data_IF_316397495376
#
_entry.id   IF_316397495376
#
_cell.length_a   1.000
_cell.length_b   1.000
_cell.length_c   1.000
_cell.angle_alpha   90.00
_cell.angle_beta   90.00
_cell.angle_gamma   90.00
#
_symmetry.space_group_name_H-M   'P 1'
#
loop_
_entity.id
_entity.type
_entity.pdbx_description
1 polymer ?
#
# COMPACT_ATOMS: atom_id res chain seq x y z
N UNK A 1 46.04 4.31 -46.78
CA UNK A 1 46.00 3.55 -45.41
C UNK A 1 45.20 3.40 -44.41
N UNK A 2 43.96 4.25 -44.69
CA UNK A 2 42.74 4.37 -43.52
C UNK A 2 41.78 3.29 -43.52
N UNK A 3 41.67 2.86 -44.53
CA UNK A 3 40.21 1.95 -44.25
C UNK A 3 40.77 0.55 -43.26
N UNK A 4 41.64 0.25 -43.32
CA UNK A 4 42.17 -1.07 -42.13
C UNK A 4 41.93 -0.75 -41.23
N UNK A 5 41.77 0.90 -40.38
CA UNK A 5 41.33 1.55 -38.92
C UNK A 5 40.49 1.34 -38.93
N UNK A 6 39.49 1.81 -39.71
CA UNK A 6 37.96 2.07 -39.56
C UNK A 6 37.29 0.46 -39.29
N UNK A 7 37.86 -0.29 -40.26
CA UNK A 7 37.02 -1.63 -39.96
C UNK A 7 37.55 -1.99 -39.02
N UNK A 8 38.48 -1.95 -37.80
CA UNK A 8 38.81 -2.31 -36.55
C UNK A 8 38.50 -1.56 -35.60
N UNK A 9 37.75 0.17 -35.48
CA UNK A 9 37.16 0.49 -34.90
C UNK A 9 35.55 0.15 -35.07
N UNK A 10 35.29 -0.26 -36.22
CA UNK A 10 33.74 -0.47 -36.25
C UNK A 10 33.51 -2.14 -35.96
N UNK A 11 34.32 -3.04 -35.62
CA UNK A 11 34.10 -4.43 -35.05
C UNK A 11 34.56 -4.21 -33.71
N UNK A 12 35.72 -3.19 -33.27
CA UNK A 12 35.55 -3.47 -31.83
C UNK A 12 34.05 -2.79 -31.21
N UNK A 13 33.28 -1.63 -31.82
CA UNK A 13 32.21 -1.28 -31.46
C UNK A 13 30.98 -2.19 -31.72
N UNK A 14 31.18 -3.27 -32.49
CA UNK A 14 29.90 -4.21 -33.05
C UNK A 14 30.03 -5.29 -31.31
N UNK A 15 31.96 -5.63 -31.41
CA UNK A 15 31.86 -6.46 -30.18
C UNK A 15 31.46 -6.27 -28.81
N UNK A 16 31.73 -4.94 -28.55
CA UNK A 16 31.14 -4.26 -27.59
C UNK A 16 29.71 -3.82 -26.75
N UNK A 17 28.75 -3.50 -28.59
CA UNK A 17 27.59 -3.45 -28.73
C UNK A 17 27.04 -4.95 -27.88
N UNK A 18 27.70 -6.05 -28.76
CA UNK A 18 26.92 -7.56 -28.19
C UNK A 18 27.54 -8.20 -26.93
N UNK A 19 28.79 -7.35 -26.82
CA UNK A 19 28.63 -7.87 -25.11
C UNK A 19 28.27 -7.33 -24.09
N UNK A 20 27.63 -5.81 -24.61
CA UNK A 20 27.04 -5.08 -23.44
C UNK A 20 25.13 -5.56 -23.45
N UNK A 21 24.62 -5.92 -24.67
CA UNK A 21 23.33 -6.62 -24.51
C UNK A 21 23.75 -8.21 -24.15
N UNK A 22 24.15 -9.07 -24.08
CA UNK A 22 24.82 -10.17 -23.48
C UNK A 22 24.85 -10.11 -22.20
N UNK A 23 25.63 -9.57 -21.53
CA UNK A 23 25.69 -8.88 -19.64
C UNK A 23 24.42 -8.59 -19.41
N UNK A 24 23.46 -7.49 -19.96
CA UNK A 24 21.89 -7.40 -19.60
C UNK A 24 21.43 -8.08 -19.75
N UNK A 25 20.87 -9.19 -20.47
CA UNK A 25 20.54 -10.47 -20.52
C UNK A 25 21.03 -11.97 -19.71
N UNK A 26 21.84 -11.90 -19.83
CA UNK A 26 22.43 -12.69 -18.81
C UNK A 26 22.42 -12.30 -17.25
N UNK A 27 22.35 -11.34 -16.79
CA UNK A 27 22.08 -11.05 -15.63
C UNK A 27 20.88 -10.77 -15.47
N UNK A 28 19.62 -10.37 -15.93
CA UNK A 28 17.86 -10.24 -16.53
C UNK A 28 17.74 -12.01 -15.85
N UNK A 29 18.40 -13.02 -17.01
CA UNK A 29 17.71 -14.21 -16.80
C UNK A 29 18.88 -14.69 -15.39
N UNK A 30 19.59 -14.79 -14.64
CA UNK A 30 20.22 -15.11 -13.34
C UNK A 30 19.00 -14.67 -12.51
N UNK A 31 18.86 -13.09 -12.77
CA UNK A 31 17.67 -12.64 -11.95
C UNK A 31 16.76 -13.47 -11.66
N UNK A 32 15.96 -13.69 -12.92
CA UNK A 32 14.68 -14.78 -13.39
C UNK A 32 14.88 -16.01 -12.64
N UNK A 33 16.23 -16.69 -13.09
CA UNK A 33 16.22 -17.91 -12.22
C UNK A 33 16.37 -17.88 -11.12
N UNK A 34 16.90 -16.87 -10.15
CA UNK A 34 16.91 -16.78 -8.95
C UNK A 34 15.54 -16.51 -7.76
N UNK A 35 14.88 -15.81 -8.51
CA UNK A 35 12.91 -15.86 -8.13
C UNK A 35 12.37 -17.19 -8.25
N UNK A 36 12.54 -17.69 -9.42
CA UNK A 36 11.99 -18.82 -10.12
C UNK A 36 12.48 -19.86 -8.81
N UNK A 37 13.46 -19.72 -8.57
CA UNK A 37 14.05 -21.00 -7.91
C UNK A 37 13.66 -20.80 -6.59
N UNK A 38 13.01 -20.16 -6.01
CA UNK A 38 12.75 -19.37 -4.61
C UNK A 38 11.18 -19.03 -4.48
N UNK A 39 10.22 -19.42 -5.76
CA UNK A 39 9.12 -19.74 -5.48
C UNK A 39 8.39 -20.52 -4.24
N UNK A 40 8.07 -20.79 -3.47
CA UNK A 40 7.62 -21.88 -2.86
C UNK A 40 6.95 -22.99 -3.58
N UNK A 41 7.41 -24.21 -3.53
CA UNK A 41 7.19 -25.48 -4.46
C UNK A 41 6.06 -26.28 -4.50
N UNK A 42 4.74 -25.19 -4.43
CA UNK A 42 3.64 -25.22 -4.37
C UNK A 42 2.65 -24.06 -4.67
N UNK A 43 2.62 -23.83 -5.85
CA UNK A 43 1.65 -22.89 -6.94
C UNK A 43 1.14 -22.03 -6.20
N UNK A 44 2.03 -21.13 -5.54
CA UNK A 44 1.53 -20.12 -4.86
C UNK A 44 1.80 -18.72 -5.70
N UNK A 45 1.01 -17.83 -5.40
CA UNK A 45 1.39 -16.83 -6.25
C UNK A 45 2.63 -15.75 -6.23
N UNK A 46 3.20 -16.16 -7.14
CA UNK A 46 4.82 -15.68 -6.85
C UNK A 46 4.91 -14.02 -6.72
N UNK A 47 4.73 -13.11 -5.99
CA UNK A 47 4.31 -11.94 -5.79
C UNK A 47 5.60 -11.55 -5.09
N UNK A 48 6.01 -10.32 -4.56
CA UNK A 48 7.29 -10.18 -3.64
C UNK A 48 7.04 -8.92 -2.49
N UNK A 49 6.12 -8.66 -2.64
CA UNK A 49 5.52 -7.57 -1.92
C UNK A 49 4.10 -7.19 -1.70
N UNK A 50 3.11 -6.86 -0.54
CA UNK A 50 1.35 -6.78 -0.74
C UNK A 50 2.17 -5.08 -0.03
N UNK A 51 0.88 -4.43 -1.16
CA UNK A 51 0.35 -3.21 -0.42
C UNK A 51 -1.04 -2.99 -0.54
N UNK A 52 -1.35 -2.10 0.50
CA UNK A 52 -3.05 -2.07 1.27
C UNK A 52 -3.18 -0.34 0.76
N UNK A 53 -4.38 -0.20 0.12
CA UNK A 53 -4.95 1.42 -0.37
C UNK A 53 -6.27 1.21 0.31
N UNK A 54 -6.26 1.93 1.58
CA UNK A 54 -7.56 1.80 2.79
C UNK A 54 -8.11 3.67 2.67
N UNK A 55 -9.45 3.48 2.29
CA UNK A 55 -10.39 4.58 1.99
C UNK A 55 -11.12 4.46 2.79
N UNK A 56 -11.64 5.44 3.45
CA UNK A 56 -12.34 5.92 4.26
C UNK A 56 -13.19 7.31 3.32
N UNK A 57 -14.31 6.68 2.88
CA UNK A 57 -14.46 8.49 1.77
C UNK A 57 -15.81 9.32 2.65
N UNK A 58 -16.29 9.00 3.68
CA UNK A 58 -17.12 9.71 4.16
C UNK A 58 -16.82 10.47 5.25
N UNK A 59 -16.99 11.84 6.11
CA UNK A 59 -17.07 12.69 6.44
C UNK A 59 -18.38 12.52 7.77
N UNK A 60 -18.16 13.29 8.58
CA UNK A 60 -19.18 14.08 9.25
C UNK A 60 -19.08 12.72 10.71
N UNK A 61 -19.88 13.47 12.05
CA UNK A 61 -20.31 12.40 13.28
C UNK A 61 -20.81 11.33 13.10
N UNK A 62 -22.15 11.21 12.37
CA UNK A 62 -22.52 10.04 12.32
C UNK A 62 -22.59 9.34 11.55
N UNK A 63 -21.05 9.59 10.45
CA UNK A 63 -20.25 8.81 9.65
C UNK A 63 -19.14 7.94 10.38
N UNK A 64 -18.92 8.02 11.69
CA UNK A 64 -17.92 7.41 12.73
C UNK A 64 -17.91 6.12 12.24
N UNK A 65 -18.58 5.07 12.14
CA UNK A 65 -17.83 4.11 11.48
C UNK A 65 -17.25 2.89 10.80
N UNK A 66 -17.49 4.38 9.44
CA UNK A 66 -16.83 4.38 8.12
C UNK A 66 -15.16 4.56 8.39
N UNK A 67 -14.88 5.57 8.84
CA UNK A 67 -13.25 5.59 9.81
C UNK A 67 -13.04 4.11 10.39
N UNK A 68 -14.15 3.90 11.46
CA UNK A 68 -13.58 2.49 12.20
C UNK A 68 -13.22 1.80 11.58
N UNK A 69 -14.32 1.60 10.25
CA UNK A 69 -13.83 0.32 9.22
C UNK A 69 -12.57 0.68 8.83
N UNK A 70 -12.21 1.20 8.02
CA UNK A 70 -10.95 1.76 7.35
C UNK A 70 -9.86 0.99 8.12
N UNK A 71 -9.80 1.88 9.79
CA UNK A 71 -8.65 1.90 10.93
C UNK A 71 -9.00 -0.15 11.59
N UNK A 72 -9.86 -0.64 11.22
CA UNK A 72 -9.74 -1.94 11.31
C UNK A 72 -9.65 -2.63 10.34
N UNK A 73 -9.41 -2.29 9.05
CA UNK A 73 -8.54 -3.07 8.17
C UNK A 73 -7.16 -2.25 8.26
N UNK A 74 -6.53 -1.51 8.65
CA UNK A 74 -5.29 -0.98 8.87
C UNK A 74 -4.72 -1.69 9.85
N UNK A 75 -5.60 -2.22 10.78
CA UNK A 75 -4.96 -2.84 12.25
C UNK A 75 -4.65 -4.24 11.65
N UNK A 76 -5.62 -4.93 10.87
CA UNK A 76 -6.10 -5.62 9.97
C UNK A 76 -4.49 -6.22 9.49
N UNK A 77 -3.85 -5.48 7.99
CA UNK A 77 -2.92 -5.48 7.17
C UNK A 77 -1.58 -5.33 8.08
N UNK A 78 -1.29 -4.46 9.10
CA UNK A 78 -0.33 -3.58 9.82
C UNK A 78 0.12 -5.43 10.85
N UNK A 79 -1.30 -6.04 11.42
CA UNK A 79 -0.63 -7.49 12.30
C UNK A 79 -0.19 -8.39 11.76
N UNK A 80 -1.08 -8.82 10.46
CA UNK A 80 -0.42 -9.41 9.51
C UNK A 80 0.75 -9.06 8.52
N UNK A 81 1.50 -8.26 8.86
CA UNK A 81 3.20 -7.75 8.60
C UNK A 81 3.08 -6.77 7.25
N UNK A 82 1.95 -6.17 6.69
CA UNK A 82 2.80 -4.87 5.77
C UNK A 82 2.93 -4.03 6.54
N UNK A 83 3.90 -3.44 6.13
CA UNK A 83 4.38 -2.17 6.93
C UNK A 83 4.14 -1.00 6.31
N UNK A 84 3.92 0.00 7.13
CA UNK A 84 3.55 1.69 6.83
C UNK A 84 3.90 2.24 5.72
N UNK A 85 4.97 1.78 5.43
CA UNK A 85 5.43 2.23 3.91
C UNK A 85 4.80 1.54 2.59
N UNK A 86 4.08 0.51 2.99
CA UNK A 86 3.26 -0.04 1.95
C UNK A 86 1.99 -0.19 1.88
N UNK A 87 1.16 0.93 3.01
CA UNK A 87 -0.43 1.13 3.03
C UNK A 87 -0.24 2.45 2.98
N UNK A 88 -1.18 2.74 2.17
CA UNK A 88 -2.36 4.38 2.14
C UNK A 88 -3.50 4.00 2.87
N UNK A 89 -3.29 5.52 3.71
CA UNK A 89 -4.67 5.37 4.72
C UNK A 89 -5.20 6.52 3.87
N UNK A 90 -6.09 6.67 3.51
CA UNK A 90 -7.32 7.84 3.16
C UNK A 90 -8.22 8.31 4.51
N UNK A 91 -8.24 8.73 5.45
CA UNK A 91 -9.50 9.37 6.09
C UNK A 91 -9.77 10.91 5.82
N UNK A 92 -11.75 10.95 4.85
CA UNK A 92 -11.93 12.23 5.03
C UNK A 92 -12.73 12.91 6.32
N UNK A 93 -12.96 12.21 7.20
CA UNK A 93 -12.88 13.45 8.79
C UNK A 93 -11.36 12.38 9.55
N UNK A 94 -11.69 13.35 11.07
CA UNK A 94 -10.98 12.81 11.69
C UNK A 94 -11.77 12.59 13.38
N UNK A 95 -12.68 11.49 13.33
CA UNK A 95 -13.70 11.69 14.75
C UNK A 95 -13.06 11.58 16.06
N UNK A 96 -11.41 11.53 16.04
CA UNK A 96 -10.50 10.76 16.86
C UNK A 96 -10.37 12.62 17.72
N UNK A 97 -10.31 13.41 16.65
CA UNK A 97 -10.30 14.52 17.07
C UNK A 97 -11.56 15.97 17.15
N UNK A 98 -12.22 15.03 16.88
CA UNK A 98 -14.00 15.35 17.21
C UNK A 98 -14.58 15.77 18.46
N UNK A 99 -15.15 17.18 18.38
CA UNK A 99 -15.50 17.69 19.80
C UNK A 99 -16.51 16.89 20.65
N UNK A 100 -17.44 16.60 19.69
CA UNK A 100 -18.11 15.14 20.02
C UNK A 100 -17.90 13.83 20.41
N UNK A 101 -16.58 13.92 20.19
CA UNK A 101 -15.88 12.32 20.99
C UNK A 101 -15.56 12.78 22.03
N UNK A 102 -16.30 12.05 23.36
CA UNK A 102 -16.53 11.54 24.61
C UNK A 102 -14.70 10.89 24.52
N UNK A 103 -13.92 10.26 24.08
CA UNK A 103 -12.83 9.50 23.99
C UNK A 103 -12.20 10.03 23.22
N UNK A 104 -11.17 11.69 23.55
CA UNK A 104 -10.06 12.28 22.48
C UNK A 104 -9.22 11.64 22.38
N UNK A 105 -8.53 10.79 20.83
CA UNK A 105 -7.37 10.26 20.34
C UNK A 105 -7.75 9.21 19.91
N UNK A 106 -9.07 8.68 20.42
CA UNK A 106 -9.31 7.28 20.31
C UNK A 106 -10.54 6.93 19.44
N UNK A 107 -10.34 5.80 18.55
CA UNK A 107 -11.97 5.21 17.77
C UNK A 107 -11.94 3.93 18.37
N UNK A 108 -13.16 3.46 18.17
CA UNK A 108 -14.08 2.16 18.36
C UNK A 108 -14.18 1.60 17.41
N UNK A 109 -14.22 0.42 17.29
CA UNK A 109 -15.34 -0.06 16.65
C UNK A 109 -16.34 -1.12 17.27
N UNK A 110 -16.20 -1.20 18.87
CA UNK A 110 -17.34 -1.99 19.15
C UNK A 110 -17.92 -1.04 20.91
N UNK A 111 -19.08 -1.46 21.11
CA UNK A 111 -19.22 -0.32 22.35
C UNK A 111 -18.65 -1.25 23.62
N UNK A 112 -18.02 -2.00 23.43
CA UNK A 112 -17.34 -2.48 24.51
C UNK A 112 -15.54 -2.07 24.89
N UNK A 113 -15.46 -0.85 24.06
CA UNK A 113 -14.29 -0.23 23.53
C UNK A 113 -12.46 -0.81 24.17
N UNK A 114 -12.77 -2.19 24.27
CA UNK A 114 -11.55 -3.22 24.03
C UNK A 114 -10.43 -2.50 23.69
N UNK A 115 -10.42 -2.10 22.37
CA UNK A 115 -9.28 -1.95 21.21
C UNK A 115 -9.81 -0.48 20.58
N UNK A 116 -8.72 0.20 21.02
CA UNK A 116 -8.41 1.36 20.04
C UNK A 116 -7.65 1.65 18.92
N UNK A 117 -8.69 1.64 17.63
CA UNK A 117 -7.82 1.91 16.58
C UNK A 117 -7.58 3.02 16.14
N UNK A 118 -7.38 4.11 16.45
CA UNK A 118 -6.48 4.89 16.47
C UNK A 118 -5.23 5.01 17.18
N UNK A 119 -5.16 5.21 18.48
CA UNK A 119 -3.82 4.71 18.90
C UNK A 119 -2.62 5.91 18.48
N UNK A 120 -1.60 4.85 19.19
CA UNK A 120 -0.07 5.60 18.43
C UNK A 120 0.60 5.76 17.29
N UNK A 121 0.04 4.18 16.58
CA UNK A 121 1.06 3.82 15.92
C UNK A 121 0.18 3.55 14.55
N UNK A 122 -0.67 4.83 14.31
CA UNK A 122 -1.54 5.08 12.61
C UNK A 122 -0.56 6.05 12.31
N UNK A 123 -0.46 5.68 10.65
CA UNK A 123 0.06 6.57 9.78
C UNK A 123 -1.33 6.71 8.70
N UNK A 124 -1.38 8.12 9.02
CA UNK A 124 -2.73 8.59 7.63
C UNK A 124 -1.63 9.64 6.61
N UNK A 125 -2.06 8.73 5.40
CA UNK A 125 -1.41 9.40 4.39
C UNK A 125 -2.19 10.48 3.65
N UNK A 126 -3.91 10.75 4.04
CA UNK A 126 -4.31 11.68 3.11
C UNK A 126 -5.54 12.13 4.58
N UNK A 127 -5.47 12.60 4.45
CA UNK A 127 -6.44 13.85 5.83
C UNK A 127 -7.61 14.43 5.27
N UNK A 128 -8.54 14.14 5.36
CA UNK A 128 -9.79 15.64 5.45
C UNK A 128 -9.50 15.91 4.08
N UNK A 129 -9.73 17.16 3.76
CA UNK A 129 -9.93 17.57 2.19
C UNK A 129 -8.75 17.21 1.58
N UNK A 130 -7.61 16.05 1.68
CA UNK A 130 -7.13 15.57 0.37
C UNK A 130 -7.60 14.35 0.17
N UNK A 131 -8.41 13.86 0.77
CA UNK A 131 -9.09 13.06 0.08
C UNK A 131 -9.54 13.24 -0.51
N UNK A 132 -9.49 13.56 -1.99
CA UNK A 132 -10.27 13.37 -3.06
C UNK A 132 -10.08 12.44 -4.19
N UNK A 133 -11.46 11.99 -4.81
CA UNK A 133 -11.71 11.18 -5.97
C UNK A 133 -10.31 11.35 -7.04
N UNK A 134 -9.68 12.59 -7.57
CA UNK A 134 -8.24 13.02 -7.83
C UNK A 134 -7.36 12.40 -7.13
N UNK A 135 -7.18 12.49 -5.99
CA UNK A 135 -5.92 12.20 -5.16
C UNK A 135 -6.10 10.01 -4.77
N UNK A 136 -7.23 10.09 -4.94
CA UNK A 136 -7.04 8.63 -5.02
C UNK A 136 -6.84 8.03 -6.39
N UNK A 137 -7.20 8.26 -7.62
CA UNK A 137 -7.08 8.10 -9.20
C UNK A 137 -5.70 8.16 -9.40
N UNK A 138 -4.90 9.46 -8.61
CA UNK A 138 -3.65 9.71 -8.74
C UNK A 138 -2.76 8.77 -8.03
N UNK A 139 -3.05 8.17 -6.81
CA UNK A 139 -2.58 7.30 -6.00
C UNK A 139 -2.60 6.19 -6.91
N UNK A 140 -3.46 5.33 -7.05
CA UNK A 140 -3.56 4.18 -7.94
C UNK A 140 -2.46 4.24 -9.60
N UNK A 141 -2.95 4.70 -10.19
CA UNK A 141 -2.28 5.44 -11.45
C UNK A 141 -0.87 6.04 -11.41
N UNK A 142 -0.22 6.18 -10.29
CA UNK A 142 1.00 6.64 -9.88
C UNK A 142 1.19 7.91 -10.62
N UNK A 143 0.10 8.66 -10.94
CA UNK A 143 0.15 9.99 -11.24
C UNK A 143 0.43 11.10 -10.26
N UNK A 144 1.42 10.91 -9.71
CA UNK A 144 1.64 12.02 -8.59
C UNK A 144 2.66 13.38 -9.06
N UNK A 145 2.83 13.94 -8.24
CA UNK A 145 4.27 15.52 -8.41
C UNK A 145 5.15 14.71 -7.62
N UNK A 146 6.50 14.71 -8.72
CA UNK A 146 7.67 14.31 -8.07
C UNK A 146 7.96 14.93 -7.26
N UNK A 147 7.54 15.74 -6.58
CA UNK A 147 7.66 15.98 -4.55
C UNK A 147 6.52 15.79 -3.30
N UNK A 148 5.42 15.48 -4.27
CA UNK A 148 4.35 14.25 -3.11
C UNK A 148 5.95 13.07 -2.14
N UNK A 149 5.83 13.49 -0.85
CA UNK A 149 6.50 12.45 -0.12
C UNK A 149 6.62 10.96 -0.41
N UNK A 150 6.95 10.10 -0.19
CA UNK A 150 7.42 8.82 -0.61
C UNK A 150 5.81 8.02 0.31
N UNK A 151 5.76 8.22 1.52
CA UNK A 151 4.72 7.48 2.29
C UNK A 151 3.02 8.02 1.44
N UNK A 152 2.85 8.79 0.83
CA UNK A 152 1.63 8.77 -0.27
C UNK A 152 1.88 8.89 -1.39
N UNK A 153 3.02 7.69 -1.77
CA UNK A 153 2.89 7.05 -3.04
C UNK A 153 2.69 5.68 -2.85
N UNK A 154 1.73 5.22 -4.09
CA UNK A 154 1.71 3.49 -4.62
C UNK A 154 2.75 3.02 -4.91
N UNK A 155 4.27 2.22 -4.03
CA UNK A 155 5.03 2.14 -5.36
C UNK A 155 5.30 1.09 -5.55
N UNK A 156 4.07 0.16 -6.21
CA UNK A 156 3.97 -1.50 -6.93
C UNK A 156 4.13 -1.41 -8.14
N UNK A 157 4.66 -2.61 -8.22
CA UNK A 157 5.39 -3.20 -9.83
C UNK A 157 4.29 -4.62 -9.94
N UNK A 158 4.82 -5.46 -11.04
CA UNK A 158 4.30 -6.13 -12.17
C UNK A 158 4.49 -7.55 -10.57
N UNK A 159 4.64 -7.41 -9.58
CA UNK A 159 5.09 -8.59 -8.20
C UNK A 159 4.43 -8.22 -7.71
N UNK A 160 3.63 -6.78 -7.29
CA UNK A 160 3.26 -6.51 -6.19
C UNK A 160 1.66 -6.78 -6.26
N UNK A 161 1.15 -7.72 -5.03
CA UNK A 161 -0.11 -7.83 -4.76
C UNK A 161 -0.92 -6.42 -3.99
N UNK A 162 -1.96 -6.05 -4.14
CA UNK A 162 -2.54 -4.55 -4.08
C UNK A 162 -3.78 -4.79 -3.33
N UNK A 163 -3.65 -4.71 -2.01
CA UNK A 163 -5.33 -4.90 -1.68
C UNK A 163 -6.02 -3.18 -1.66
N UNK A 164 -6.91 -3.25 -2.06
CA UNK A 164 -7.81 -1.69 -2.30
C UNK A 164 -8.99 -2.18 -1.27
N UNK A 165 -9.39 -1.31 0.02
CA UNK A 165 -10.66 -1.18 0.36
C UNK A 165 -10.87 -0.38 0.34
N UNK A 166 -12.59 0.04 0.32
CA UNK A 166 -13.21 1.73 0.07
C UNK A 166 -14.76 1.19 1.34
N UNK A 167 -14.87 2.33 1.89
CA UNK A 167 -16.20 2.41 2.72
C UNK A 167 -16.94 3.63 2.84
N UNK A 168 -17.79 4.20 2.87
CA UNK A 168 -18.69 5.01 2.62
C UNK A 168 -19.67 4.88 2.42
N UNK A 169 -20.40 6.00 1.65
CA UNK A 169 -22.08 6.09 1.00
C UNK A 169 -21.70 5.57 0.04
N UNK A 170 -22.67 5.16 -0.70
CA UNK A 170 -22.41 4.55 -2.44
C UNK A 170 -24.10 4.32 -2.74
N UNK A 171 -24.19 4.02 -3.99
CA UNK A 171 -25.11 3.46 -4.63
C UNK A 171 -25.11 2.62 -6.18
N UNK A 172 -25.84 2.93 -6.95
CA UNK A 172 -25.74 1.70 -8.29
C UNK A 172 -24.49 2.65 -8.90
N UNK A 173 -23.58 1.72 -9.13
CA UNK A 173 -22.54 2.14 -9.52
C UNK A 173 -21.30 3.69 -9.15
N UNK A 174 -21.20 3.79 -7.72
CA UNK A 174 -20.52 5.23 -7.69
C UNK A 174 -20.79 4.90 -6.06
N UNK A 175 -19.57 5.80 -5.15
CA UNK A 175 -19.52 6.06 -4.06
C UNK A 175 -19.12 7.40 -3.51
N UNK A 176 -19.75 7.96 -2.87
CA UNK A 176 -19.15 9.34 -2.32
C UNK A 176 -18.23 9.54 -1.93
N UNK A 177 -17.35 11.16 -2.06
CA UNK A 177 -16.01 11.34 -1.40
C UNK A 177 -16.93 12.34 -0.58
N UNK A 178 -16.13 12.64 0.72
CA UNK A 178 -16.42 13.80 1.33
C UNK A 178 -18.42 14.62 1.31
N UNK A 179 -18.51 13.75 0.73
CA UNK A 179 -20.05 14.29 0.78
C UNK A 179 -20.47 15.24 -0.33
N UNK A 180 -19.54 15.44 -1.35
CA UNK A 180 -19.23 16.10 -2.51
C UNK A 180 -19.24 15.71 -3.73
N UNK A 181 -18.50 14.92 -3.77
CA UNK A 181 -17.69 14.24 -5.18
C UNK A 181 -18.34 12.92 -5.19
N UNK A 182 -18.25 11.99 -6.23
CA UNK A 182 -18.70 10.83 -6.65
C UNK A 182 -17.49 10.10 -7.32
N UNK A 183 -17.22 9.24 -7.18
CA UNK A 183 -16.54 8.39 -7.83
C UNK A 183 -17.15 7.29 -8.70
N UNK A 184 -17.20 6.91 -9.51
CA UNK A 184 -17.81 5.62 -10.56
C UNK A 184 -17.26 4.83 -10.59
N UNK A 185 -18.05 3.36 -10.52
CA UNK A 185 -17.39 1.86 -11.12
C UNK A 185 -16.70 2.09 -12.59
N UNK A 186 -16.96 2.72 -13.05
CA UNK A 186 -16.13 3.07 -14.57
C UNK A 186 -14.89 3.71 -14.16
N UNK A 187 -14.47 4.75 -13.24
CA UNK A 187 -13.33 5.26 -12.79
C UNK A 187 -12.42 4.46 -12.06
N UNK A 188 -12.54 3.78 -11.34
CA UNK A 188 -11.76 2.65 -10.92
C UNK A 188 -11.64 1.51 -11.83
N UNK A 189 -12.70 1.55 -12.46
CA UNK A 189 -12.07 0.50 -13.80
C UNK A 189 -10.92 0.78 -14.49
N UNK A 190 -11.02 2.23 -15.10
CA UNK A 190 -10.06 2.54 -15.96
C UNK A 190 -8.90 2.92 -14.88
N UNK A 191 -9.20 3.08 -14.06
CA UNK A 191 -7.79 3.11 -13.05
C UNK A 191 -6.96 1.76 -13.14
N UNK A 192 -7.38 0.25 -12.79
CA UNK A 192 -7.20 -0.60 -12.51
C UNK A 192 -6.32 -1.05 -14.07
N UNK A 193 -7.05 -0.74 -15.32
CA UNK A 193 -6.61 -0.90 -16.60
C UNK A 193 -5.26 -0.34 -16.81
N UNK A 194 -5.00 1.23 -16.61
CA UNK A 194 -4.03 1.85 -16.81
C UNK A 194 -2.76 1.30 -15.62
N UNK A 195 -3.07 0.87 -14.64
CA UNK A 195 -2.47 -0.18 -13.25
C UNK A 195 -1.96 -0.92 -14.10
N UNK A 196 -2.78 -1.94 -14.90
CA UNK A 196 -2.03 -3.14 -15.82
C UNK A 196 -1.20 -3.25 -17.09
N UNK A 197 -1.69 -1.82 -17.35
CA UNK A 197 -1.28 -1.82 -18.76
C UNK A 197 0.52 -0.87 -18.56
N UNK A 198 0.29 -0.36 -17.38
CA UNK A 198 1.89 -0.16 -16.32
C UNK A 198 2.57 -1.07 -15.64
N UNK A 199 2.18 -2.01 -15.74
CA UNK A 199 2.30 -3.26 -14.54
C UNK A 199 3.13 -3.09 -13.74
N UNK A 200 2.04 -2.31 -12.68
CA UNK A 200 2.01 -2.08 -11.07
C UNK A 200 1.08 -3.11 -10.31
N UNK A 201 0.63 -4.11 -10.85
CA UNK A 201 0.28 -5.08 -9.73
C UNK A 201 0.40 -6.45 -10.68
N UNK A 202 0.50 -7.48 -9.39
CA UNK A 202 0.48 -8.65 -10.12
C UNK A 202 -1.01 -9.14 -9.80
N UNK A 203 -1.55 -9.51 -8.62
CA UNK A 203 -3.11 -9.19 -7.82
C UNK A 203 -3.60 -8.14 -7.53
N UNK A 204 -4.78 -8.09 -7.94
CA UNK A 204 -5.98 -7.22 -7.22
C UNK A 204 -6.95 -7.66 -6.43
N UNK A 205 -7.12 -7.31 -4.94
CA UNK A 205 -8.02 -7.87 -4.13
C UNK A 205 -8.89 -6.48 -3.90
N UNK A 206 -10.23 -6.42 -4.67
CA UNK A 206 -10.70 -5.00 -4.59
C UNK A 206 -12.05 -5.06 -3.29
N UNK A 207 -12.26 -5.05 -1.88
CA UNK A 207 -13.28 -4.88 -1.23
C UNK A 207 -13.94 -3.79 -1.19
N UNK A 208 -14.87 -3.73 -0.67
CA UNK A 208 -15.93 -2.05 -0.77
C UNK A 208 -17.45 -2.33 0.16
N UNK A 209 -17.31 -1.72 0.91
CA UNK A 209 -18.54 -1.63 2.23
C UNK A 209 -19.36 0.02 1.84
N UNK A 210 -20.25 -0.09 1.21
CA UNK A 210 -21.39 0.96 0.66
C UNK A 210 -22.60 -0.24 0.18
N UNK A 211 -23.68 1.00 0.77
CA UNK A 211 -24.63 0.39 -0.05
C UNK A 211 -24.30 0.27 -1.62
N UNK A 212 -25.45 -1.06 -2.28
CA UNK A 212 -24.69 -1.37 -3.89
C UNK A 212 -23.81 -1.49 -4.08
N UNK A 213 -23.01 -1.84 -3.19
CA UNK A 213 -21.37 -2.52 -3.38
C UNK A 213 -21.00 -3.08 -4.49
N UNK A 214 -22.10 -3.78 -4.84
CA UNK A 214 -21.64 -5.20 -5.57
C UNK A 214 -21.44 -4.79 -7.28
N UNK A 215 -22.06 -3.60 -7.46
CA UNK A 215 -22.43 -2.61 -8.73
C UNK A 215 -20.87 -1.95 -8.89
N UNK A 216 -20.07 -1.43 -7.73
CA UNK A 216 -18.84 -1.04 -7.77
C UNK A 216 -17.89 -1.70 -8.86
N UNK A 217 -17.77 -2.93 -8.90
CA UNK A 217 -16.80 -3.75 -9.36
C UNK A 217 -17.19 -4.49 -11.04
N UNK A 218 -18.67 -4.19 -11.30
CA UNK A 218 -19.29 -4.77 -12.61
C UNK A 218 -18.55 -4.26 -13.51
N UNK A 219 -18.05 -2.91 -13.96
CA UNK A 219 -17.23 -2.53 -14.81
C UNK A 219 -15.86 -2.84 -15.05
N UNK A 220 -15.05 -3.69 -13.92
CA UNK A 220 -13.87 -4.14 -14.30
C UNK A 220 -13.81 -5.17 -15.25
N UNK A 221 -12.63 -4.92 -16.05
CA UNK A 221 -12.09 -5.35 -17.21
C UNK A 221 -11.18 -5.68 -17.50
N UNK A 222 -9.68 -5.88 -16.46
CA UNK A 222 -8.50 -6.01 -16.53
C UNK A 222 -8.51 -7.13 -16.12
N UNK A 223 -7.30 -7.83 -15.91
CA UNK A 223 -7.23 -9.49 -15.27
C UNK A 223 -6.58 -9.58 -14.18
N UNK A 224 -6.48 -10.01 -13.18
CA UNK A 224 -6.08 -10.71 -12.30
C UNK A 224 -6.82 -9.55 -11.03
N UNK A 225 -7.98 -9.56 -11.07
CA UNK A 225 -9.10 -8.68 -10.27
C UNK A 225 -9.76 -9.66 -9.56
N UNK A 226 -9.54 -10.03 -8.46
CA UNK A 226 -10.78 -10.21 -7.12
C UNK A 226 -11.23 -9.40 -6.37
N UNK A 227 -13.10 -9.15 -6.53
CA UNK A 227 -13.90 -8.16 -6.21
C UNK A 227 -14.90 -8.59 -5.31
N UNK A 228 -15.30 -8.63 -3.93
CA UNK A 228 -15.98 -8.20 -3.35
C UNK A 228 -16.93 -7.02 -2.71
N UNK A 229 -18.26 -7.13 -2.32
CA UNK A 229 -18.76 -5.84 -1.60
C UNK A 229 -19.89 -6.70 -0.47
N UNK A 230 -20.28 -5.30 0.15
CA UNK A 230 -21.64 -5.82 1.11
C UNK A 230 -23.11 -6.08 0.77
N UNK A 231 -23.54 -5.74 -0.71
CA UNK A 231 -24.66 -5.72 -0.87
C UNK A 231 -24.72 -5.66 -2.31
N UNK A 232 -26.30 -6.40 -2.71
CA UNK A 232 -26.58 -6.62 -4.10
C UNK A 232 -26.77 -4.88 -4.33
N UNK A 233 -26.73 -4.90 -5.62
CA UNK A 233 -28.23 -3.70 -6.48
C UNK A 233 -29.52 -3.83 -5.95
N UNK A 234 -30.25 -2.76 -5.87
CA UNK A 234 -31.06 -2.21 -5.24
C UNK A 234 -30.93 -2.75 -3.26
N UNK A 235 -29.80 -3.34 -2.90
CA UNK A 235 -29.77 -3.10 -1.88
C UNK A 235 -28.86 -2.20 -0.60
N UNK A 236 -29.27 -1.86 0.38
CA UNK A 236 -28.38 -1.21 1.61
C UNK A 236 -27.74 -2.20 2.21
N UNK A 237 -26.74 -1.36 2.61
CA UNK A 237 -25.65 -1.93 3.79
C UNK A 237 -25.98 -1.43 4.76
N UNK A 238 -25.26 -2.13 6.32
CA UNK A 238 -26.33 -2.17 7.28
C UNK A 238 -24.79 -1.67 8.68
N UNK A 239 -25.34 -0.77 9.31
CA UNK A 239 -24.39 -0.94 10.55
C UNK A 239 -24.99 -1.58 11.73
N UNK A 240 -24.13 -1.95 12.51
CA UNK A 240 -24.58 -3.57 13.45
C UNK A 240 -24.33 -3.07 14.72
N UNK A 241 -23.17 -2.17 15.34
CA UNK A 241 -23.18 -1.65 16.56
C UNK A 241 -23.56 -0.33 17.39
N UNK A 242 -24.10 0.33 17.92
CA UNK A 242 -24.16 1.49 18.39
C UNK A 242 -23.26 1.56 19.66
N UNK A 243 -22.68 3.03 19.80
CA UNK A 243 -22.18 3.43 21.33
C UNK A 243 -22.54 4.16 22.20
N UNK A 244 -23.78 4.41 23.36
CA UNK A 244 -24.20 5.07 23.64
C UNK A 244 -23.75 6.64 24.03
N UNK A 245 -22.47 6.16 24.86
CA UNK A 245 -21.52 7.52 25.16
C UNK A 245 -20.78 8.01 23.52
N UNK A 246 -20.68 6.96 22.36
CA UNK A 246 -20.18 8.12 21.10
C UNK A 246 -21.79 8.61 20.83
N UNK A 247 -22.71 8.03 21.02
CA UNK A 247 -24.13 8.63 20.32
C UNK A 247 -24.45 8.22 18.79
N UNK A 248 -23.06 7.15 18.32
CA UNK A 248 -23.69 6.89 16.67
C UNK A 248 -23.26 5.36 16.63
N UNK A 249 -23.49 4.85 15.67
CA UNK A 249 -23.23 3.53 14.96
C UNK A 249 -21.56 3.44 14.87
N UNK A 250 -21.01 2.36 15.37
CA UNK A 250 -19.36 2.40 15.62
C UNK A 250 -18.57 1.51 14.66
N UNK A 251 -19.20 0.81 13.98
CA UNK A 251 -19.13 0.02 13.02
C UNK A 251 -20.38 -0.62 11.91
N UNK A 252 -19.88 -1.17 10.23
CA UNK A 252 -20.66 -1.31 9.76
C UNK A 252 -20.41 -2.85 9.72
N UNK A 253 -22.12 -3.72 9.27
CA UNK A 253 -21.69 -5.37 9.85
C UNK A 253 -21.18 -6.20 9.03
N UNK A 254 -20.81 -5.40 7.38
CA UNK A 254 -20.23 -6.55 6.67
C UNK A 254 -18.55 -6.52 6.69
N UNK A 255 -18.25 -5.43 7.45
CA UNK A 255 -16.65 -5.18 8.16
C UNK A 255 -17.00 -5.38 8.91
N UNK A 256 -17.42 -5.47 10.36
CA UNK A 256 -17.66 -6.33 11.61
C UNK A 256 -17.54 -7.82 11.77
N UNK A 257 -18.10 -8.48 10.63
CA UNK A 257 -17.94 -10.00 10.10
C UNK A 257 -16.56 -10.09 9.93
N UNK A 258 -16.35 -9.46 8.19
CA UNK A 258 -14.68 -9.77 7.89
C UNK A 258 -13.68 -9.74 9.26
N UNK A 259 -13.89 -8.73 9.95
CA UNK A 259 -12.70 -8.11 10.96
C UNK A 259 -13.05 -9.31 12.22
N UNK A 260 -13.98 -9.90 12.48
CA UNK A 260 -13.83 -11.54 13.19
C UNK A 260 -13.76 -12.37 12.76
N UNK A 261 -13.52 -12.52 11.08
CA UNK A 261 -13.19 -13.60 11.15
C UNK A 261 -11.47 -13.47 10.53
N UNK A 262 -11.33 -11.95 10.21
CA UNK A 262 -9.58 -11.72 10.44
C UNK A 262 -9.10 -11.62 11.68
N UNK A 263 -9.67 -11.68 12.46
CA UNK A 263 -8.81 -11.79 14.27
C UNK A 263 -8.37 -13.33 13.97
N UNK A 264 -8.84 -14.67 13.67
CA UNK A 264 -8.18 -15.36 13.91
C UNK A 264 -7.27 -15.76 12.78
N UNK A 265 -6.90 -14.73 12.08
CA UNK A 265 -5.71 -14.99 11.29
C UNK A 265 -4.25 -14.94 11.70
N UNK A 266 -3.57 -15.11 11.27
CA UNK A 266 -1.85 -15.32 11.98
C UNK A 266 -1.37 -14.64 10.57
N UNK A 267 -0.15 -14.51 10.29
CA UNK A 267 0.65 -14.55 9.31
C UNK A 267 1.22 -16.03 9.05
N UNK A 268 1.22 -17.01 9.18
CA UNK A 268 1.56 -18.08 9.21
C UNK A 268 -0.06 -19.19 8.55
N UNK A 269 -1.15 -18.32 8.74
CA UNK A 269 -2.39 -19.12 7.71
C UNK A 269 -2.64 -19.15 6.54
N UNK A 270 -3.11 -20.49 6.63
CA UNK A 270 -3.35 -21.09 5.11
C UNK A 270 -4.87 -21.11 5.18
N UNK A 271 -6.07 -20.11 5.67
CA UNK A 271 -6.88 -19.83 5.14
C UNK A 271 -6.86 -19.25 4.22
N UNK A 272 -7.65 -20.03 3.18
CA UNK A 272 -8.06 -18.90 1.78
C UNK A 272 -8.88 -17.77 1.27
N UNK A 273 -9.23 -17.50 0.23
CA UNK A 273 -10.22 -16.69 -0.04
C UNK A 273 -11.50 -17.05 0.00
N UNK A 274 -11.74 -18.62 -0.69
CA UNK A 274 -12.93 -18.95 -0.61
C UNK A 274 -13.69 -19.18 1.01
N UNK A 275 -12.33 -19.71 1.96
CA UNK A 275 -12.92 -19.55 3.53
C UNK A 275 -13.22 -18.22 3.88
N UNK A 276 -13.21 -17.18 3.61
CA UNK A 276 -13.45 -15.86 3.70
C UNK A 276 -14.74 -15.42 3.00
N UNK A 277 -15.04 -16.08 2.28
CA UNK A 277 -16.47 -15.97 1.08
C UNK A 277 -17.48 -17.34 2.11
N UNK A 278 -16.84 -17.94 2.27
CA UNK A 278 -17.76 -18.85 3.19
C UNK A 278 -18.37 -18.11 4.33
N UNK A 279 -17.52 -17.49 5.01
CA UNK A 279 -17.90 -17.03 6.07
C UNK A 279 -18.86 -15.96 6.04
N UNK A 280 -19.25 -15.62 4.80
CA UNK A 280 -20.22 -14.45 4.72
C UNK A 280 -22.00 -15.03 5.12
N UNK A 281 -22.29 -14.36 6.34
CA UNK A 281 -23.91 -14.85 6.56
C UNK A 281 -24.43 -13.88 6.24
N UNK A 282 -25.35 -13.95 5.26
CA UNK A 282 -26.30 -12.67 5.09
C UNK A 282 -27.65 -12.56 5.76
N UNK A 283 -27.74 -13.56 6.95
CA UNK A 283 -28.58 -13.41 8.01
C UNK A 283 -27.98 -12.51 9.05
N UNK A 284 -26.85 -12.16 9.22
CA UNK A 284 -25.93 -11.59 10.18
C UNK A 284 -25.29 -10.30 9.87
N UNK A 285 -24.91 -10.42 8.48
CA UNK A 285 -24.35 -9.04 8.17
C UNK A 285 -26.01 -8.14 7.42
N UNK A 286 -26.99 -8.52 7.16
CA UNK A 286 -28.33 -7.95 6.94
C UNK A 286 -28.32 -7.55 5.63
N UNK A 287 -27.61 -8.00 4.96
CA UNK A 287 -27.09 -7.99 3.09
C UNK A 287 -26.60 -9.16 2.55
N UNK A 288 -26.52 -8.74 1.23
CA UNK A 288 -25.96 -9.78 0.39
C UNK A 288 -24.54 -9.76 0.01
N UNK A 289 -23.74 -10.01 0.73
CA UNK A 289 -22.16 -10.04 0.08
C UNK A 289 -22.16 -10.48 -1.52
N UNK A 290 -21.68 -9.71 -2.22
CA UNK A 290 -20.93 -10.61 -3.60
C UNK A 290 -19.65 -10.99 -3.29
N UNK A 291 -19.50 -11.72 -4.72
CA UNK A 291 -17.63 -12.12 -4.84
C UNK A 291 -17.79 -12.12 -6.48
N UNK A 292 -16.52 -11.63 -7.12
CA UNK A 292 -16.58 -11.52 -8.83
C UNK A 292 -14.96 -12.11 -8.76
N UNK A 293 -14.84 -13.29 -8.80
CA UNK A 293 -13.96 -13.45 -9.86
C UNK A 293 -13.55 -14.27 -11.37
N UNK A 294 -14.16 -14.21 -12.02
CA UNK A 294 -14.24 -14.12 -13.26
C UNK A 294 -12.74 -13.67 -13.85
N UNK A 295 -12.39 -12.50 -13.24
CA UNK A 295 -11.28 -11.87 -13.99
C UNK A 295 -10.21 -12.14 -12.64
N UNK A 296 -10.25 -13.63 -12.15
CA UNK A 296 -8.89 -13.52 -11.25
C UNK A 296 -8.57 -15.05 -11.63
N UNK A 297 -7.75 -15.49 -11.72
CA UNK A 297 -6.97 -16.91 -12.77
C UNK A 297 -6.82 -17.97 -11.43
N UNK A 298 -6.64 -18.18 -10.64
CA UNK A 298 -6.29 -18.52 -9.34
C UNK A 298 -8.05 -19.08 -8.69
N UNK A 299 -8.18 -20.40 -8.60
CA UNK A 299 -8.56 -21.15 -7.57
C UNK A 299 -9.10 -20.67 -6.10
N UNK A 300 -10.12 -19.95 -5.78
CA UNK A 300 -10.39 -19.27 -4.28
C UNK A 300 -10.24 -20.29 -3.50
N UNK A 301 -10.22 -21.69 -3.44
CA UNK A 301 -9.73 -22.36 -2.54
C UNK A 301 -7.79 -22.52 -2.72
N UNK A 302 -7.30 -22.25 -3.50
CA UNK A 302 -5.51 -21.84 -3.64
C UNK A 302 -5.36 -20.68 -3.37
N UNK A 303 -5.78 -19.20 -3.57
CA UNK A 303 -5.76 -18.04 -2.92
C UNK A 303 -5.49 -18.05 -1.70
N UNK A 304 -4.44 -17.48 -0.88
CA UNK A 304 -4.43 -17.89 0.11
C UNK A 304 -5.00 -16.42 0.94
N UNK A 305 -5.81 -15.85 1.95
CA UNK A 305 -5.71 -14.53 2.54
C UNK A 305 -4.52 -13.65 2.76
N UNK A 306 -3.42 -14.45 3.40
CA UNK A 306 -1.99 -13.65 3.63
C UNK A 306 -1.29 -13.25 1.89
N UNK A 307 -1.61 -13.73 1.07
CA UNK A 307 -1.51 -13.12 -0.50
C UNK A 307 -1.81 -11.50 -0.81
N UNK A 308 -3.20 -11.49 0.01
CA UNK A 308 -3.11 -9.93 0.26
C UNK A 308 -2.69 -8.86 1.02
N UNK A 309 -3.11 -9.75 2.09
CA UNK A 309 -2.93 -9.13 3.80
C UNK A 309 -1.98 -9.54 4.68
N UNK A 310 -0.90 -10.49 3.96
CA UNK A 310 0.37 -10.79 4.54
C UNK A 310 1.31 -9.51 4.33
N UNK A 311 2.31 -9.72 5.68
CA UNK A 311 3.59 -9.19 5.01
C UNK A 311 4.51 -10.20 4.54
N UNK A 312 5.20 -10.02 3.13
CA UNK A 312 6.27 -10.70 2.76
C UNK A 312 7.51 -10.31 3.13
N UNK A 313 8.31 -11.18 3.91
CA UNK A 313 9.44 -10.85 4.47
C UNK A 313 10.61 -12.17 4.03
N UNK A 314 11.81 -11.50 3.04
CA UNK A 314 12.90 -12.62 2.68
C UNK A 314 13.67 -12.60 3.48
N UNK A 315 14.05 -13.56 3.92
CA UNK A 315 14.89 -14.09 5.25
C UNK A 315 16.57 -14.72 4.04
N UNK A 316 16.87 -13.73 3.79
CA UNK A 316 18.44 -14.05 3.38
C UNK A 316 18.97 -15.10 4.53
N UNK A 317 19.62 -16.26 4.35
CA UNK A 317 20.26 -17.19 5.11
C UNK A 317 21.97 -16.90 4.07
N UNK A 318 22.47 -16.10 4.86
CA UNK A 318 23.62 -15.57 4.40
C UNK A 318 24.43 -17.35 5.06
N UNK A 319 24.99 -18.04 4.20
CA UNK A 319 25.69 -19.25 5.15
C UNK A 319 26.95 -18.60 5.47
N UNK A 320 27.60 -19.21 6.58
CA UNK A 320 28.64 -18.93 7.17
C UNK A 320 29.77 -19.70 6.48
N UNK A 321 30.55 -18.43 5.87
CA UNK A 321 31.77 -18.77 4.75
C UNK A 321 32.80 -19.46 6.08
N UNK A 322 32.64 -20.56 6.98
CA UNK A 322 33.64 -21.45 7.25
C UNK A 322 34.10 -22.36 6.16
N UNK A 323 33.38 -22.62 5.44
CA UNK A 323 34.17 -23.64 4.44
C UNK A 323 34.94 -23.21 3.78
N UNK A 324 35.73 -22.03 3.75
CA UNK A 324 36.84 -21.76 2.51
C UNK A 324 38.33 -21.93 3.58
N UNK A 325 38.26 -21.94 4.93
CA UNK A 325 39.66 -21.97 5.49
C UNK A 325 40.10 -22.68 5.62
N UNK A 326 39.55 -24.15 5.67
CA UNK A 326 40.29 -25.80 5.83
C UNK A 326 40.93 -26.34 4.25
N UNK A 327 41.69 -25.45 3.45
CA UNK A 327 42.07 -26.18 2.15
C UNK A 327 43.57 -25.14 2.35
N UNK A 328 43.48 -24.36 3.04
CA UNK A 328 45.69 -23.96 3.30
C UNK A 328 46.22 -24.44 4.36
N UNK A 329 45.58 -25.09 5.61
CA UNK A 329 46.71 -25.59 6.50
C UNK A 329 47.11 -26.97 6.75
N UNK A 330 47.22 -27.49 5.39
CA UNK A 330 47.82 -28.50 5.60
C UNK A 330 49.28 -28.43 4.57
N UNK A 331 50.30 -27.47 5.13
CA UNK A 331 51.61 -27.02 4.55
C UNK A 331 52.54 -26.23 5.70
N UNK A 332 52.83 -27.41 6.77
CA UNK A 332 53.69 -26.72 7.44
C UNK A 332 53.39 -26.74 9.21
N UNK A 333 54.32 -27.59 9.68
CA UNK A 333 55.22 -27.33 10.58
C UNK A 333 54.53 -27.64 12.13
N UNK A 334 55.47 -28.61 13.10
CA UNK A 334 55.11 -28.83 14.26
C UNK A 334 55.23 -27.76 14.91
N UNK A 335 54.13 -27.55 16.31
CA UNK A 335 54.59 -27.17 17.55
C UNK A 335 53.68 -27.82 18.95
N UNK A 336 54.14 -28.26 19.60
CA UNK A 336 53.94 -29.00 21.20
C UNK A 336 53.96 -27.79 21.85
N UNK A 337 52.31 -27.95 22.58
CA UNK A 337 52.69 -27.77 23.84
C UNK A 337 51.09 -27.75 24.46
N UNK A 338 51.51 -28.57 25.84
CA UNK A 338 50.33 -28.87 26.63
C UNK A 338 48.96 -28.27 27.44
N UNK A 339 47.65 -28.61 27.75
CA UNK A 339 46.78 -28.03 28.55
C UNK A 339 47.17 -27.38 30.29
N UNK A 340 46.35 -26.25 30.34
CA UNK A 340 46.19 -25.81 31.41
C UNK A 340 44.51 -25.56 31.93
N UNK A 341 43.97 -26.13 33.01
CA UNK A 341 43.07 -25.73 33.41
C UNK A 341 43.16 -24.56 34.45
N UNK A 342 41.92 -23.97 34.72
CA UNK A 342 41.25 -23.32 35.99
C UNK A 342 39.69 -22.29 35.35
N UNK A 343 39.55 -22.37 36.06
CA UNK A 343 38.08 -21.65 36.48
C UNK A 343 38.41 -21.15 38.12
N UNK A 344 37.72 -20.51 38.47
CA UNK A 344 37.14 -20.33 39.14
C UNK A 344 35.74 -18.45 39.52
N UNK A 345 34.98 -18.82 39.64
CA UNK A 345 34.40 -18.18 40.58
C UNK A 345 33.79 -16.13 40.73
N UNK A 346 33.11 -16.15 40.77
CA UNK A 346 31.94 -15.09 41.21
C UNK A 346 31.88 -14.55 42.28
N UNK A 347 31.65 -12.99 42.06
CA UNK A 347 31.18 -12.31 43.55
C UNK A 347 30.02 -11.07 43.42
N UNK A 348 28.87 -12.26 44.08
CA UNK A 348 27.90 -11.31 44.48
C UNK A 348 27.06 -9.95 44.20
N UNK A 349 25.72 -10.12 43.99
CA UNK A 349 24.82 -9.19 44.35
C UNK A 349 24.73 -8.53 46.03
N UNK A 350 24.33 -7.08 45.97
CA UNK A 350 23.08 -6.48 46.75
C UNK A 350 23.01 -5.26 47.03
N UNK A 351 22.13 -4.61 46.51
CA UNK A 351 21.33 -3.30 47.35
C UNK A 351 20.40 -2.77 46.17
N UNK A 352 19.22 -2.73 47.20
CA UNK A 352 17.90 -2.09 46.56
C UNK A 352 17.46 -1.71 47.90
N UNK A 353 16.99 -1.07 48.79
CA UNK A 353 16.46 -0.34 49.56
C UNK A 353 16.79 1.82 49.97
N UNK A 354 15.50 2.04 50.12
CA UNK A 354 14.74 2.90 51.14
C UNK A 354 14.81 4.12 49.89
N UNK A 355 13.78 4.86 50.20
CA UNK A 355 12.85 5.21 50.88
C UNK A 355 11.86 6.40 50.18
N UNK A 356 9.92 5.66 50.94
CA UNK A 356 9.17 6.43 50.16
C UNK A 356 8.70 7.31 51.44
N UNK A 357 8.39 8.27 51.82
CA UNK A 357 7.49 9.21 52.51
C UNK A 357 7.88 10.74 52.68
N UNK A 358 6.80 11.37 51.98
CA UNK A 358 6.45 12.63 52.68
C UNK A 358 4.69 12.56 52.19
N UNK A 359 3.77 13.39 52.75
CA UNK A 359 2.47 13.53 52.71
C UNK A 359 2.11 14.95 52.53
N UNK A 360 1.13 15.35 51.64
CA UNK A 360 0.07 16.20 51.31
C UNK A 360 0.31 17.30 52.40
N UNK A 361 -0.07 18.59 51.83
CA UNK A 361 -0.96 19.67 52.06
C UNK A 361 -1.09 20.93 51.25
N UNK A 362 -1.73 21.35 50.43
CA UNK A 362 -2.31 22.58 50.57
C UNK A 362 -3.53 23.44 48.89
N UNK A 363 -4.52 22.90 48.84
CA UNK A 363 -5.76 23.85 47.95
C UNK A 363 -5.29 25.55 47.54
N UNK A 364 -5.27 25.67 46.54
CA UNK A 364 -6.61 26.29 46.08
C UNK A 364 -5.58 27.79 44.89
N UNK A 365 -6.67 27.49 43.51
CA UNK A 365 -7.10 28.70 42.49
C UNK A 365 -6.39 29.21 42.06
N UNK A 366 -6.37 29.22 40.36
CA UNK A 366 -7.07 30.27 40.37
C UNK A 366 -7.65 29.84 38.70
N UNK A 367 -8.87 29.82 38.13
CA UNK A 367 -9.49 29.38 36.89
C UNK A 367 -9.43 31.19 36.18
N UNK A 368 -8.54 31.29 34.98
CA UNK A 368 -8.67 32.12 34.14
C UNK A 368 -9.51 31.72 32.79
N UNK A 369 -10.75 32.07 32.58
CA UNK A 369 -11.53 32.48 31.75
C UNK A 369 -10.96 33.18 30.75
N UNK A 370 -10.89 32.80 29.53
CA UNK A 370 -10.47 33.37 28.00
C UNK A 370 -11.87 33.87 27.19
N UNK A 371 -12.09 35.31 27.36
CA UNK A 371 -13.57 35.21 26.39
C UNK A 371 -13.28 35.20 24.80
N UNK A 372 -14.59 34.97 24.13
CA UNK A 372 -14.74 34.68 22.48
C UNK A 372 -14.48 35.76 21.82
N UNK A 373 -13.10 36.20 20.56
CA UNK A 373 -13.38 37.02 19.77
C UNK A 373 -14.02 36.65 18.61
N UNK A 374 -15.53 37.42 18.47
CA UNK A 374 -16.70 37.88 17.32
C UNK A 374 -15.83 37.70 16.51
N UNK A 375 -16.33 36.96 15.01
CA UNK A 375 -16.53 36.81 13.65
C UNK A 375 -17.04 38.44 13.33
N UNK A 376 -16.08 38.80 12.07
CA UNK A 376 -16.92 39.75 11.30
C UNK A 376 -16.69 39.45 9.48
N UNK A 377 -17.99 39.16 9.13
CA UNK A 377 -18.22 38.99 7.54
C UNK A 377 -17.88 40.23 6.71
N UNK A 378 -17.30 40.30 5.66
CA UNK A 378 -17.45 41.07 4.22
C UNK A 378 -16.18 41.11 3.85
N UNK A 379 -16.05 40.71 2.68
CA UNK A 379 -16.14 40.83 1.53
C UNK A 379 -15.90 40.28 0.04
N UNK A 380 -17.20 40.67 -0.69
CA UNK A 380 -17.35 40.25 -1.81
C UNK A 380 -16.66 40.68 -2.60
N UNK A 381 -16.53 40.01 -3.83
CA UNK A 381 -15.86 40.17 -5.18
C UNK A 381 -14.93 41.44 -5.36
N UNK A 382 -14.05 41.02 -6.23
CA UNK A 382 -13.90 41.88 -7.52
C UNK A 382 -12.57 41.29 -8.29
N UNK A 383 -12.44 41.30 -9.71
CA UNK A 383 -11.41 40.78 -10.89
C UNK A 383 -10.78 39.81 -11.13
N UNK A 384 -12.23 39.64 -11.93
CA UNK A 384 -11.47 39.19 -13.24
C UNK A 384 -11.46 40.16 -14.25
N UNK A 385 -10.17 40.03 -15.29
CA UNK A 385 -9.51 40.67 -16.56
C UNK A 385 -8.69 42.12 -15.80
N UNK A 386 -7.02 41.35 -16.17
CA UNK A 386 -6.25 42.40 -16.57
C UNK A 386 -5.13 41.17 -16.89
N UNK A 387 -4.47 40.50 -18.21
CA UNK A 387 -4.59 41.01 -19.71
C UNK A 387 -4.06 40.29 -20.33
N UNK A 388 -4.62 40.20 -21.56
CA UNK A 388 -3.97 39.66 -22.94
C UNK A 388 -3.22 40.47 -23.25
N UNK A 389 -1.82 39.79 -23.34
CA UNK A 389 -0.92 40.18 -24.32
C UNK A 389 0.79 40.34 -24.05
N UNK A 390 1.60 39.66 -24.47
CA UNK A 390 3.04 39.74 -24.64
C UNK A 390 3.31 37.86 -24.65
N UNK A 391 3.49 37.27 -25.65
CA UNK A 391 4.69 37.40 -26.61
C UNK A 391 5.69 36.56 -26.29
N UNK A 392 6.27 35.64 -26.59
CA UNK A 392 7.57 34.65 -27.22
C UNK A 392 8.19 34.35 -25.78
N UNK A 393 8.49 33.02 -26.26
CA UNK A 393 9.92 32.31 -26.23
C UNK A 393 10.48 31.63 -24.90
N UNK A 394 10.54 30.44 -24.61
CA UNK A 394 12.03 29.51 -24.37
C UNK A 394 11.09 28.43 -23.99
N UNK A 395 11.37 27.27 -25.39
CA UNK A 395 12.07 25.93 -25.26
C UNK A 395 12.39 24.86 -24.14
N UNK A 396 11.85 23.83 -23.90
CA UNK A 396 11.70 22.44 -24.31
C UNK A 396 12.86 22.09 -24.82
N UNK A 397 13.75 21.24 -23.77
CA UNK A 397 14.42 20.73 -24.06
C UNK A 397 14.53 19.49 -23.17
N UNK A 398 14.27 18.01 -23.97
CA UNK A 398 13.85 17.23 -23.48
C UNK A 398 14.12 16.24 -24.80
N UNK A 399 13.38 16.41 -25.93
CA UNK A 399 12.63 15.30 -26.68
C UNK A 399 14.05 14.81 -28.06
N UNK A 400 14.50 15.92 -28.19
CA UNK A 400 15.73 16.18 -29.38
C UNK A 400 16.38 14.64 -29.67
N UNK A 401 17.40 13.92 -28.23
CA UNK A 401 17.98 13.25 -28.57
C UNK A 401 17.91 11.55 -29.33
N UNK A 402 16.62 11.90 -29.06
CA UNK A 402 16.20 10.26 -29.89
C UNK A 402 15.93 10.39 -31.35
N UNK A 403 15.98 11.19 -31.82
CA UNK A 403 15.21 11.82 -33.03
C UNK A 403 16.95 11.82 -34.16
N UNK A 404 17.68 12.07 -33.50
CA UNK A 404 18.85 12.74 -34.12
C UNK A 404 19.81 11.77 -34.37
N UNK A 405 19.77 10.58 -33.60
CA UNK A 405 20.48 9.09 -33.79
C UNK A 405 19.61 7.91 -34.69
N UNK A 406 18.45 8.24 -34.34
CA UNK A 406 17.42 7.80 -35.81
C UNK A 406 18.14 7.87 -37.51
N UNK A 407 18.09 9.74 -37.27
CA UNK A 407 18.53 9.90 -39.06
C UNK A 407 20.38 9.63 -39.25
N UNK A 408 20.68 9.96 -38.02
CA UNK A 408 22.59 9.41 -38.25
C UNK A 408 22.41 7.76 -38.98
N UNK A 409 21.41 6.91 -38.07
CA UNK A 409 22.03 5.94 -38.73
C UNK A 409 21.55 5.01 -40.37
N UNK A 410 20.49 6.21 -40.46
CA UNK A 410 19.62 6.24 -41.79
C UNK A 410 20.63 6.35 -43.13
N UNK A 411 21.43 7.49 -42.79
CA UNK A 411 22.42 8.52 -43.60
C UNK A 411 23.62 6.96 -43.49
N UNK A 412 23.86 6.65 -42.49
CA UNK A 412 25.12 5.74 -42.88
C UNK A 412 24.69 4.59 -43.70
N UNK A 413 23.68 3.72 -43.59
CA UNK A 413 23.23 2.79 -44.36
C UNK A 413 22.94 3.14 -45.71
N UNK A 414 22.32 4.55 -46.19
CA UNK A 414 21.89 5.06 -47.21
C UNK A 414 23.74 5.06 -48.35
N UNK A 415 24.12 5.73 -47.29
CA UNK A 415 25.41 6.10 -47.73
C UNK A 415 26.53 4.70 -48.30
N UNK A 416 26.15 3.61 -47.70
CA UNK A 416 26.74 2.35 -47.61
C UNK A 416 26.06 1.55 -49.21
N UNK A 417 24.90 1.50 -49.33
CA UNK A 417 24.17 0.99 -50.78
C UNK A 417 24.56 1.66 -51.83
N UNK A 418 25.28 2.92 -51.80
CA UNK A 418 25.29 3.78 -52.78
C UNK A 418 27.12 3.80 -53.60
N UNK A 419 27.50 2.66 -52.28
CA UNK A 419 29.09 2.63 -52.40
C UNK A 419 29.34 1.15 -53.32
N UNK A 420 28.03 0.72 -53.64
CA UNK A 420 28.09 -0.69 -54.27
C UNK A 420 27.75 -1.38 -55.15
N UNK A 421 27.41 -0.04 -55.80
CA UNK A 421 26.68 -0.58 -57.59
C UNK A 421 28.23 0.31 -58.75
#
# INVERSE_FOLDING_TARGET
>A
MLLPSLLHLLLSLFAWLNLALCADTAQENAVRDFFNNNASPGGGSAHTNNWAVLVCASRYWFNYRHMANALGMYRTVKRLGIPDSNIILMLADDASCNSRNKFPGSVYANPGRHLDLYGDNIEVDYRGYEVTVENFIRVLTGRVDPSVPRSKRLLTDERSNVFVYMTGHGGNEFLKFQDNEEISAHDIADAFEQMYQKKRYNEIFFMIDTCQANTMYTKFYSPNILATGSSMLDESSYSYASDSDIGVAVIDAYTHYVLQFMEAINKTSQKTMQDLFDYYDVSKIGSHPGVRDDLYNRPLNQALITDFFGGVAHAEVVGSSDDEAQTQAQAGGNFVTEPRSDSPQQLNQNQEQEQEKDQETTQRTIVRRVPPLSINSSVVSESQKLARSGMLTIWDEGRDLRAWMSLFCLVILVGYVSWNK
#
